data_IF_555983580027
#
_entry.id   IF_555983580027
#
_cell.length_a   1.000
_cell.length_b   1.000
_cell.length_c   1.000
_cell.angle_alpha   90.00
_cell.angle_beta   90.00
_cell.angle_gamma   90.00
#
_symmetry.space_group_name_H-M   'P 1'
#
loop_
_entity.id
_entity.type
_entity.pdbx_description
1 polymer ?
#
# COMPACT_ATOMS: atom_id res chain seq x y z
N UNK A 1 -3.44 7.05 6.18
CA UNK A 1 -3.35 6.16 7.22
C UNK A 1 -2.05 5.33 6.82
N UNK A 2 -1.24 5.17 7.92
CA UNK A 2 0.00 4.85 8.37
C UNK A 2 -0.18 3.57 9.35
N UNK A 3 0.35 2.69 8.83
CA UNK A 3 0.55 1.48 9.91
C UNK A 3 1.43 0.90 10.25
N UNK A 4 2.00 1.15 11.58
CA UNK A 4 3.59 0.71 12.02
C UNK A 4 3.31 -0.80 12.58
N UNK A 5 4.14 -1.48 12.89
CA UNK A 5 4.38 -2.76 13.52
C UNK A 5 5.80 -2.95 13.98
N UNK A 6 5.96 -3.39 14.55
CA UNK A 6 6.94 -4.48 15.58
C UNK A 6 7.04 -5.53 15.22
N UNK A 7 8.35 -6.12 15.01
CA UNK A 7 8.58 -7.59 15.07
C UNK A 7 10.30 -7.93 14.97
N UNK A 8 9.94 -8.76 15.94
CA UNK A 8 11.06 -9.43 16.55
C UNK A 8 11.97 -10.82 15.37
N UNK A 9 12.59 -9.42 14.14
CA UNK A 9 12.59 -10.72 12.79
C UNK A 9 14.12 -10.23 12.31
N UNK A 10 15.07 -10.95 12.12
CA UNK A 10 16.23 -10.35 10.91
C UNK A 10 16.01 -9.09 10.12
N UNK A 11 16.49 -8.27 10.10
CA UNK A 11 15.82 -6.89 8.68
C UNK A 11 16.01 -7.95 7.23
N UNK A 12 17.01 -8.94 7.08
CA UNK A 12 17.03 -9.22 6.09
C UNK A 12 15.67 -10.06 5.18
N UNK A 13 14.85 -11.18 6.43
CA UNK A 13 14.48 -11.77 6.65
C UNK A 13 12.88 -10.50 6.22
N UNK A 14 12.70 -9.61 7.27
CA UNK A 14 11.96 -8.75 7.17
C UNK A 14 11.58 -7.28 5.62
N UNK A 15 12.78 -7.71 4.88
CA UNK A 15 13.46 -7.22 3.59
C UNK A 15 12.65 -8.02 2.26
N UNK A 16 13.18 -9.52 2.89
CA UNK A 16 12.45 -10.50 1.50
C UNK A 16 10.97 -10.33 1.96
N UNK A 17 10.59 -10.65 2.95
CA UNK A 17 9.13 -11.03 3.11
C UNK A 17 8.58 -9.43 2.42
N UNK A 18 8.80 -8.01 3.01
CA UNK A 18 8.38 -7.22 2.15
C UNK A 18 8.36 -6.89 0.84
N UNK A 19 9.40 -7.79 0.06
CA UNK A 19 9.55 -7.73 -1.43
C UNK A 19 8.64 -8.55 -2.12
N UNK A 20 8.30 -9.83 -1.19
CA UNK A 20 7.44 -10.59 -2.01
C UNK A 20 6.08 -10.81 -1.35
N UNK A 21 5.99 -10.01 -0.17
CA UNK A 21 4.10 -9.42 -0.44
C UNK A 21 4.01 -8.25 -1.21
N UNK A 22 5.04 -7.71 -1.72
CA UNK A 22 4.87 -6.77 -3.20
C UNK A 22 5.05 -7.45 -4.50
N UNK A 23 5.03 -8.81 -4.43
CA UNK A 23 5.32 -9.34 -5.70
C UNK A 23 4.39 -8.64 -6.66
N UNK A 24 3.42 -8.35 -6.61
CA UNK A 24 1.99 -8.28 -7.82
C UNK A 24 2.57 -6.78 -7.73
N UNK A 25 3.04 -5.95 -7.19
CA UNK A 25 3.36 -4.67 -7.53
C UNK A 25 4.03 -3.60 -8.34
N UNK A 26 4.31 -2.93 -9.01
CA UNK A 26 4.94 -2.59 -9.70
C UNK A 26 5.71 -1.53 -9.10
N UNK A 27 7.39 -1.91 -9.06
CA UNK A 27 7.63 -1.82 -7.80
C UNK A 27 8.55 -0.20 -8.33
N UNK A 28 9.04 0.75 -8.21
CA UNK A 28 9.80 1.79 -8.76
C UNK A 28 11.10 2.21 -7.67
N UNK A 29 11.55 2.21 -6.69
CA UNK A 29 12.37 2.14 -5.76
C UNK A 29 12.58 0.79 -5.00
N UNK A 30 14.10 0.30 -4.82
CA UNK A 30 14.14 -0.70 -3.39
C UNK A 30 15.58 0.01 -3.04
N UNK A 31 15.49 0.93 -2.00
CA UNK A 31 16.36 1.51 -0.96
C UNK A 31 16.65 1.00 0.15
N UNK A 32 17.03 -0.46 -0.08
CA UNK A 32 18.12 -1.29 1.35
C UNK A 32 18.73 -0.89 2.56
N UNK A 33 19.62 0.34 2.37
CA UNK A 33 20.70 0.83 3.15
C UNK A 33 18.88 2.32 3.97
N UNK A 34 18.19 2.82 3.47
CA UNK A 34 17.25 3.31 3.80
C UNK A 34 16.10 2.30 4.21
N UNK A 35 15.86 1.18 4.47
CA UNK A 35 14.93 0.12 4.19
C UNK A 35 13.64 0.37 3.89
N UNK A 36 13.80 1.42 2.16
CA UNK A 36 12.23 1.55 1.94
C UNK A 36 12.01 1.01 0.43
N UNK A 37 10.70 0.73 0.15
CA UNK A 37 10.39 0.27 -0.95
C UNK A 37 9.00 0.98 -1.19
N UNK A 38 8.94 1.27 -2.57
CA UNK A 38 8.00 2.19 -3.35
C UNK A 38 7.32 1.65 -4.06
N UNK A 39 5.79 1.39 -4.26
CA UNK A 39 5.72 0.89 -5.82
C UNK A 39 5.20 1.89 -6.65
N UNK A 40 4.95 1.95 -8.05
CA UNK A 40 4.41 2.85 -8.61
C UNK A 40 2.71 3.12 -8.11
N UNK A 41 2.01 3.41 -9.25
CA UNK A 41 0.47 3.85 -9.12
C UNK A 41 -0.21 3.05 -9.77
N UNK A 42 -0.89 1.77 -9.25
CA UNK A 42 -1.70 1.45 -10.39
C UNK A 42 -3.24 1.19 -9.55
N UNK A 43 -3.87 1.84 -11.00
CA UNK A 43 -4.75 2.18 -11.38
C UNK A 43 -6.18 0.71 -11.35
N UNK A 44 -7.06 1.03 -10.63
CA UNK A 44 -7.60 0.03 -10.14
C UNK A 44 -9.25 0.84 -11.16
N UNK A 45 -10.23 0.02 -11.73
CA UNK A 45 -11.33 0.61 -11.49
C UNK A 45 -12.44 0.27 -10.08
N UNK A 46 -12.80 1.34 -10.11
CA UNK A 46 -14.16 1.32 -9.15
C UNK A 46 -14.89 0.64 -9.15
N UNK A 47 -15.04 -0.60 -8.31
CA UNK A 47 -16.11 -0.97 -8.32
C UNK A 47 -17.57 -0.39 -7.51
N UNK A 48 -18.83 -0.35 -7.98
CA UNK A 48 -19.89 -0.31 -7.37
C UNK A 48 -20.45 1.15 -6.99
N UNK A 49 -20.05 2.23 -8.13
CA UNK A 49 -21.13 3.71 -7.75
C UNK A 49 -21.63 3.63 -8.90
N UNK A 50 -22.76 3.67 -9.42
CA UNK A 50 -23.62 4.38 -10.63
C UNK A 50 -24.24 5.72 -9.45
N UNK A 51 -23.85 6.38 -9.97
CA UNK A 51 -24.62 7.48 -9.83
C UNK A 51 -25.34 8.55 -10.64
N UNK A 52 -26.36 8.62 -10.77
CA UNK A 52 -26.88 9.54 -11.72
C UNK A 52 -28.73 9.23 -12.60
N UNK A 53 -29.51 9.97 -12.04
CA UNK A 53 -30.88 9.50 -13.11
C UNK A 53 -30.77 9.94 -14.73
N UNK A 54 -29.71 9.69 -14.82
CA UNK A 54 -29.79 10.08 -16.35
C UNK A 54 -28.23 9.13 -17.28
N UNK A 55 -28.17 7.67 -16.19
CA UNK A 55 -27.43 6.36 -17.16
C UNK A 55 -26.38 6.85 -18.78
N UNK A 56 -25.65 7.81 -18.00
CA UNK A 56 -24.40 8.11 -18.52
C UNK A 56 -23.66 7.15 -18.01
N UNK A 57 -23.26 6.28 -18.83
CA UNK A 57 -22.57 4.99 -18.46
C UNK A 57 -20.90 5.74 -18.52
N UNK A 58 -19.83 5.11 -16.76
CA UNK A 58 -18.93 4.90 -17.87
C UNK A 58 -17.89 5.87 -17.72
N UNK A 59 -17.86 6.70 -17.72
CA UNK A 59 -16.72 8.20 -18.13
C UNK A 59 -15.62 7.91 -16.89
N UNK A 60 -15.03 6.73 -16.32
CA UNK A 60 -13.84 6.33 -15.89
C UNK A 60 -14.04 6.89 -14.91
N UNK A 61 -14.52 6.66 -13.55
CA UNK A 61 -14.70 6.81 -12.26
C UNK A 61 -13.17 5.13 -11.87
N UNK A 62 -11.91 6.12 -11.60
CA UNK A 62 -10.66 4.92 -11.48
C UNK A 62 -10.06 5.43 -10.37
N UNK A 63 -9.51 4.24 -9.44
CA UNK A 63 -8.92 5.05 -8.10
C UNK A 63 -7.43 4.69 -8.71
N UNK A 64 -6.66 5.19 -8.04
CA UNK A 64 -4.96 4.54 -7.99
C UNK A 64 -4.34 4.26 -6.73
N UNK A 65 -3.40 3.68 -6.28
CA UNK A 65 -3.22 3.25 -5.33
C UNK A 65 -1.32 3.51 -4.85
N UNK A 66 -0.72 3.61 -5.08
CA UNK A 66 0.71 3.33 -4.22
C UNK A 66 0.86 3.20 -3.09
N UNK A 67 1.85 2.47 -2.46
CA UNK A 67 2.18 1.90 -1.19
C UNK A 67 3.72 2.04 -1.11
N UNK A 68 4.06 2.44 -0.07
CA UNK A 68 5.08 2.80 0.71
C UNK A 68 5.34 2.14 2.13
N UNK A 69 6.73 0.83 2.18
CA UNK A 69 7.00 0.19 2.92
C UNK A 69 8.28 0.83 3.67
N UNK A 70 8.55 1.01 4.22
CA UNK A 70 9.68 1.26 5.40
C UNK A 70 10.21 0.45 6.49
N UNK A 71 10.93 0.14 6.93
CA UNK A 71 11.57 -0.07 8.06
C UNK A 71 12.82 0.31 8.53
N UNK A 72 12.51 0.21 9.99
CA UNK A 72 13.93 0.35 11.07
C UNK A 72 14.24 -0.13 11.86
N UNK A 73 15.19 -0.82 12.06
CA UNK A 73 16.40 -1.48 12.76
C UNK A 73 15.85 -0.83 14.31
N UNK A 74 14.91 -1.38 15.26
CA UNK A 74 15.05 -0.73 16.62
C UNK A 74 16.32 -1.76 17.24
N UNK A 75 16.20 -1.10 18.82
CA UNK A 75 16.62 -2.13 19.97
C UNK A 75 16.77 -3.55 19.80
N UNK A 76 17.26 -4.37 20.56
CA UNK A 76 16.91 -6.00 20.89
C UNK A 76 16.82 -6.74 19.58
N UNK A 77 16.88 -6.55 18.58
CA UNK A 77 16.56 -6.82 17.45
C UNK A 77 15.00 -6.99 16.99
N UNK A 78 14.19 -6.36 17.14
CA UNK A 78 13.28 -5.58 17.08
C UNK A 78 13.28 -4.93 15.78
N UNK A 79 12.06 -4.86 14.49
CA UNK A 79 12.50 -4.02 13.45
C UNK A 79 11.10 -3.45 13.51
N UNK A 80 10.94 -2.03 13.17
CA UNK A 80 9.94 -1.52 12.99
C UNK A 80 9.49 -1.19 11.80
N UNK A 81 8.22 -2.17 11.17
CA UNK A 81 7.92 -1.45 9.32
C UNK A 81 6.67 -0.65 9.70
N UNK A 82 6.58 -0.24 8.77
CA UNK A 82 5.83 1.25 8.25
C UNK A 82 5.37 0.83 6.85
N UNK A 83 3.54 1.09 6.82
CA UNK A 83 3.38 0.77 5.77
C UNK A 83 2.18 2.03 5.40
N UNK A 84 3.04 2.68 4.38
CA UNK A 84 1.90 3.91 4.09
C UNK A 84 1.38 3.80 2.47
N UNK A 85 0.08 3.97 2.48
CA UNK A 85 -0.69 4.14 1.01
C UNK A 85 -1.44 5.43 0.59
N UNK A 86 -0.72 6.03 -0.46
CA UNK A 86 -1.61 7.13 -1.19
C UNK A 86 -2.66 6.47 -1.98
N UNK A 87 -3.85 7.05 -2.04
CA UNK A 87 -5.18 6.62 -3.07
C UNK A 87 -5.71 7.69 -3.07
N UNK A 88 -5.63 7.87 -4.68
CA UNK A 88 -6.66 9.00 -5.52
C UNK A 88 -7.70 8.31 -6.53
N UNK A 89 -8.95 9.41 -6.22
CA UNK A 89 -10.07 9.08 -7.28
C UNK A 89 -9.63 9.81 -8.51
N UNK A 90 -9.80 9.40 -9.27
CA UNK A 90 -10.16 10.34 -10.46
C UNK A 90 -11.78 10.46 -10.71
N UNK A 91 -12.05 11.99 -10.86
CA UNK A 91 -13.44 11.85 -10.56
C UNK A 91 -13.90 13.90 -11.32
N UNK A 92 -15.05 14.04 -11.68
CA UNK A 92 -15.49 15.62 -11.56
C UNK A 92 -15.06 16.17 -10.80
N UNK A 93 -14.40 17.61 -10.40
CA UNK A 93 -14.14 18.25 -9.64
C UNK A 93 -14.76 19.88 -9.57
N UNK A 94 -15.65 19.89 -10.92
CA UNK A 94 -16.17 21.30 -11.03
C UNK A 94 -15.22 22.33 -11.86
N UNK A 95 -15.65 23.20 -12.33
CA UNK A 95 -14.64 24.06 -13.02
C UNK A 95 -14.02 23.84 -14.37
N UNK A 96 -13.03 24.73 -14.80
CA UNK A 96 -13.46 24.96 -16.12
C UNK A 96 -11.78 23.66 -16.81
N UNK A 97 -11.53 22.94 -15.81
CA UNK A 97 -10.47 21.16 -15.43
C UNK A 97 -11.76 20.04 -15.17
N UNK A 98 -12.10 19.64 -15.92
CA UNK A 98 -13.92 18.77 -15.80
C UNK A 98 -13.38 17.52 -14.92
N UNK A 99 -12.08 17.06 -15.03
CA UNK A 99 -11.31 15.78 -13.87
C UNK A 99 -10.69 15.96 -13.73
N UNK A 100 -10.09 15.62 -12.51
CA UNK A 100 -8.74 15.39 -11.53
C UNK A 100 -8.67 13.99 -11.49
N UNK A 101 -6.98 13.86 -10.60
CA UNK A 101 -6.80 12.76 -9.60
C UNK A 101 -7.04 13.60 -8.31
N UNK A 102 -7.64 13.35 -7.47
CA UNK A 102 -7.69 14.01 -5.70
C UNK A 102 -7.42 12.86 -5.00
N UNK A 103 -6.85 13.41 -3.95
CA UNK A 103 -6.47 12.65 -3.08
C UNK A 103 -7.72 11.90 -2.27
N UNK A 104 -8.01 10.54 -1.83
CA UNK A 104 -9.19 10.03 -0.84
C UNK A 104 -8.31 8.78 -0.04
N UNK A 105 -8.91 8.68 0.76
CA UNK A 105 -8.62 8.01 1.94
C UNK A 105 -8.08 6.67 1.65
N UNK A 106 -7.14 6.28 2.07
CA UNK A 106 -6.53 5.21 2.07
C UNK A 106 -7.43 3.43 2.41
N UNK A 107 -7.15 2.80 1.41
CA UNK A 107 -7.80 1.58 1.66
C UNK A 107 -7.21 0.84 2.93
N UNK A 108 -8.52 0.43 3.97
CA UNK A 108 -8.38 -0.63 5.03
C UNK A 108 -7.65 -1.83 4.73
N UNK A 109 -8.29 -2.59 3.32
CA UNK A 109 -8.05 -3.63 3.03
C UNK A 109 -6.87 -4.05 2.42
N UNK A 110 -6.87 -3.02 1.77
CA UNK A 110 -5.65 -2.75 1.20
C UNK A 110 -4.24 -2.92 1.95
N UNK A 111 -3.95 -2.49 2.99
CA UNK A 111 -3.06 -2.49 3.67
C UNK A 111 -3.03 -3.74 4.78
N UNK A 112 -4.21 -4.13 5.33
CA UNK A 112 -4.48 -5.38 5.90
C UNK A 112 -4.29 -6.44 5.18
N UNK A 113 -4.35 -6.46 3.72
CA UNK A 113 -4.20 -7.47 2.91
C UNK A 113 -2.35 -7.65 2.57
N UNK A 114 -1.82 -6.57 2.67
CA UNK A 114 -0.65 -6.68 2.66
C UNK A 114 0.49 -7.16 3.57
N UNK A 115 0.07 -6.22 4.52
CA UNK A 115 0.27 -7.14 6.21
C UNK A 115 -0.34 -8.42 6.48
N UNK A 116 -1.16 -9.19 6.30
CA UNK A 116 -1.34 -10.43 6.29
C UNK A 116 -0.55 -11.14 5.08
N UNK A 117 -0.25 -10.54 3.72
CA UNK A 117 0.69 -11.52 3.03
C UNK A 117 2.42 -11.26 4.17
N UNK A 118 2.22 -10.02 4.34
CA UNK A 118 4.06 -10.45 5.12
C UNK A 118 4.07 -11.04 6.31
N UNK A 119 3.02 -10.90 6.88
CA UNK A 119 3.06 -12.12 8.35
C UNK A 119 3.08 -13.41 7.33
N UNK A 120 2.33 -13.52 6.74
CA UNK A 120 2.61 -14.94 6.21
C UNK A 120 3.60 -15.23 5.95
N UNK A 121 4.02 -14.51 5.27
CA UNK A 121 6.04 -14.84 4.48
C UNK A 121 6.80 -15.00 5.98
N UNK A 122 6.60 -14.44 6.71
CA UNK A 122 7.41 -14.06 7.96
C UNK A 122 7.83 -15.76 9.16
N UNK A 123 6.10 -15.88 9.08
CA UNK A 123 5.98 -16.94 10.13
C UNK A 123 6.68 -18.06 9.35
N UNK A 124 6.77 -18.23 8.26
CA UNK A 124 7.78 -18.91 7.39
C UNK A 124 9.14 -19.38 7.79
N UNK A 125 9.63 -17.94 8.07
CA UNK A 125 10.97 -17.60 8.55
C UNK A 125 11.41 -18.00 9.99
N UNK A 126 10.45 -18.29 10.99
CA UNK A 126 10.10 -18.48 12.69
C UNK A 126 10.39 -16.75 13.35
N UNK A 127 9.72 -16.29 12.35
CA UNK A 127 9.86 -14.84 13.19
C UNK A 127 8.83 -14.79 13.84
N UNK A 128 8.75 -13.95 14.91
CA UNK A 128 8.37 -13.77 16.15
C UNK A 128 7.48 -12.21 16.27
N UNK A 129 6.30 -11.85 15.53
CA UNK A 129 5.57 -10.89 15.57
C UNK A 129 5.13 -10.10 17.33
N UNK A 130 5.53 -9.54 17.15
CA UNK A 130 5.07 -8.31 18.68
C UNK A 130 3.99 -7.82 18.31
N UNK A 131 2.83 -8.23 18.50
CA UNK A 131 1.33 -7.49 18.85
C UNK A 131 1.31 -6.20 19.39
#
# INVERSE_FOLDING_TARGET
MKTERYMACPQDSVWKGALQALEHYPITLKDRPQGIIKTDWRVQPVQGRAFGLFGRENMGDKERARLTFSMKSLQAGVVAITLTERRQHWGFVGGARLYKWYPVEPSQQEIQEFMKRLTAVLDKEDCIIES
#
